data_IF_038447485064
#
_entry.id   IF_038447485064
#
_cell.length_a   1.000
_cell.length_b   1.000
_cell.length_c   1.000
_cell.angle_alpha   90.00
_cell.angle_beta   90.00
_cell.angle_gamma   90.00
#
_symmetry.space_group_name_H-M   'P 1'
#
loop_
_entity.id
_entity.type
_entity.pdbx_description
1 polymer ?
#
# COMPACT_ATOMS: atom_id res chain seq x y z
N UNK A 1 14.13 -8.93 12.30
CA UNK A 1 12.80 -8.06 12.60
C UNK A 1 12.04 -7.60 11.31
N UNK A 2 12.48 -8.00 9.85
CA UNK A 2 12.18 -7.12 8.93
C UNK A 2 11.17 -7.80 7.59
N UNK A 3 10.60 -8.71 8.20
CA UNK A 3 9.42 -9.44 7.10
C UNK A 3 8.42 -9.20 7.62
N UNK A 4 7.85 -8.08 8.18
CA UNK A 4 6.49 -7.80 8.37
C UNK A 4 5.67 -7.06 7.09
N UNK A 5 6.10 -6.87 6.10
CA UNK A 5 5.98 -5.79 5.05
C UNK A 5 5.85 -6.47 3.66
N UNK A 6 5.39 -7.79 3.02
CA UNK A 6 5.08 -8.21 2.04
C UNK A 6 3.72 -8.59 1.61
N UNK A 7 2.81 -7.84 2.37
CA UNK A 7 1.72 -7.27 1.93
C UNK A 7 1.13 -7.25 0.23
N UNK A 8 1.01 -8.09 -0.67
CA UNK A 8 0.55 -8.03 -2.13
C UNK A 8 0.36 -6.94 -2.89
N UNK A 9 1.64 -6.49 -3.18
CA UNK A 9 2.17 -5.75 -4.34
C UNK A 9 1.43 -6.50 -5.41
N UNK A 10 0.90 -5.89 -6.14
CA UNK A 10 0.02 -6.28 -7.46
C UNK A 10 1.56 -5.59 -8.29
N UNK A 11 1.83 -6.92 -9.75
CA UNK A 11 2.42 -6.45 -10.44
C UNK A 11 2.06 -6.17 -11.19
N UNK A 12 1.96 -4.89 -11.64
CA UNK A 12 1.57 -3.98 -12.85
C UNK A 12 3.09 -3.06 -13.49
N UNK A 13 4.28 -4.17 -13.45
CA UNK A 13 5.21 -3.74 -14.53
C UNK A 13 5.10 -3.88 -15.70
N UNK A 14 4.87 -3.04 -16.70
CA UNK A 14 5.14 -2.96 -18.29
C UNK A 14 6.83 -3.41 -18.47
N UNK A 15 7.04 -4.45 -18.87
CA UNK A 15 7.55 -4.88 -19.38
C UNK A 15 8.24 -5.08 -20.70
N UNK A 16 9.37 -4.01 -21.63
CA UNK A 16 9.81 -4.08 -22.32
C UNK A 16 10.46 -5.69 -23.03
N UNK A 17 10.19 -6.70 -23.38
CA UNK A 17 11.09 -7.41 -23.79
C UNK A 17 11.89 -7.44 -25.11
N UNK A 18 13.23 -8.03 -25.02
CA UNK A 18 13.74 -7.90 -26.60
C UNK A 18 13.79 -9.79 -26.65
N UNK A 19 13.36 -10.11 -27.91
CA UNK A 19 12.96 -11.85 -28.02
C UNK A 19 14.84 -12.02 -28.17
N UNK A 20 15.40 -13.16 -27.36
CA UNK A 20 16.12 -14.43 -27.38
C UNK A 20 15.00 -15.29 -27.09
N UNK A 21 14.74 -15.95 -27.97
CA UNK A 21 14.07 -17.39 -27.72
C UNK A 21 14.95 -18.44 -27.27
N UNK A 22 15.32 -18.52 -26.01
CA UNK A 22 15.15 -19.75 -25.73
C UNK A 22 14.39 -20.29 -25.46
N UNK A 23 14.38 -21.45 -25.78
CA UNK A 23 12.85 -22.96 -25.58
C UNK A 23 13.14 -22.93 -23.66
N UNK A 24 11.85 -22.74 -23.02
CA UNK A 24 11.82 -23.05 -21.66
C UNK A 24 12.03 -23.94 -21.03
N UNK A 25 12.60 -24.66 -20.43
CA UNK A 25 12.82 -26.11 -20.10
C UNK A 25 11.48 -27.02 -19.45
N UNK A 26 11.72 -28.25 -19.50
CA UNK A 26 10.64 -29.40 -19.65
C UNK A 26 10.67 -29.96 -18.10
N UNK A 27 10.61 -28.95 -17.10
CA UNK A 27 9.96 -29.40 -15.94
C UNK A 27 8.56 -28.49 -15.60
N UNK A 28 7.75 -29.69 -15.13
CA UNK A 28 6.25 -29.50 -15.17
C UNK A 28 6.29 -28.85 -13.79
N UNK A 29 6.82 -29.25 -12.56
CA UNK A 29 6.33 -28.89 -11.45
C UNK A 29 7.95 -28.60 -10.24
N UNK A 30 7.86 -28.18 -9.13
CA UNK A 30 8.75 -27.41 -8.53
C UNK A 30 8.75 -28.55 -7.17
N UNK A 31 7.33 -28.39 -6.49
CA UNK A 31 7.20 -29.49 -5.65
C UNK A 31 6.57 -30.87 -5.41
N UNK A 32 7.05 -32.14 -4.79
CA UNK A 32 6.13 -33.03 -4.93
C UNK A 32 5.67 -33.00 -3.20
N UNK A 33 4.51 -33.35 -3.02
CA UNK A 33 4.18 -33.94 -1.41
C UNK A 33 2.97 -34.92 -1.66
N UNK A 34 2.84 -35.70 -0.36
CA UNK A 34 2.10 -36.82 0.44
C UNK A 34 2.68 -37.90 -0.64
N UNK A 35 2.10 -39.21 -0.20
CA UNK A 35 2.17 -40.34 -0.35
C UNK A 35 2.10 -40.42 -2.52
N UNK A 36 0.81 -39.76 -2.73
CA UNK A 36 0.58 -39.98 -4.42
C UNK A 36 1.38 -39.05 -5.17
N UNK A 37 2.53 -38.17 -4.39
CA UNK A 37 3.51 -37.69 -5.27
C UNK A 37 2.80 -36.81 -5.94
N UNK A 38 1.84 -35.39 -5.48
CA UNK A 38 0.78 -34.64 -5.74
C UNK A 38 2.35 -33.23 -6.63
N UNK A 39 1.94 -33.04 -7.24
CA UNK A 39 2.39 -31.60 -7.63
C UNK A 39 2.29 -30.13 -7.53
N UNK A 40 3.27 -29.32 -7.61
CA UNK A 40 2.86 -27.98 -7.38
C UNK A 40 3.46 -27.43 -8.91
N UNK A 41 2.89 -27.50 -9.67
CA UNK A 41 3.52 -26.46 -10.97
C UNK A 41 4.79 -25.89 -10.70
N UNK A 42 5.19 -25.68 -11.98
CA UNK A 42 6.77 -24.83 -12.14
C UNK A 42 6.50 -23.42 -12.48
N UNK A 43 5.02 -23.33 -12.96
CA UNK A 43 4.73 -21.41 -12.90
C UNK A 43 4.19 -20.71 -11.58
N UNK A 44 3.95 -21.58 -10.90
CA UNK A 44 3.99 -21.04 -9.24
C UNK A 44 5.50 -20.40 -8.82
N UNK A 45 6.46 -21.24 -8.75
CA UNK A 45 7.62 -21.02 -8.47
C UNK A 45 7.62 -19.55 -9.04
N UNK A 46 8.02 -19.79 -10.65
CA UNK A 46 8.13 -18.86 -11.74
C UNK A 46 7.64 -17.28 -10.97
N UNK A 47 6.47 -17.21 -11.28
CA UNK A 47 5.54 -16.01 -10.66
C UNK A 47 6.66 -15.57 -8.71
N UNK A 48 6.26 -17.07 -8.25
CA UNK A 48 6.85 -16.00 -6.81
C UNK A 48 8.30 -15.68 -6.88
N UNK A 49 9.10 -16.48 -7.93
CA UNK A 49 10.71 -16.18 -8.22
C UNK A 49 10.68 -14.33 -8.81
N UNK A 50 9.85 -14.00 -9.42
CA UNK A 50 9.23 -12.68 -10.11
C UNK A 50 9.09 -11.87 -9.13
N UNK A 51 7.98 -12.42 -7.76
CA UNK A 51 8.04 -11.30 -6.86
C UNK A 51 8.86 -11.23 -6.18
N UNK A 52 9.63 -12.56 -5.78
CA UNK A 52 11.10 -12.02 -4.42
C UNK A 52 12.12 -11.24 -5.46
N UNK A 53 12.22 -11.13 -7.15
CA UNK A 53 13.29 -10.43 -7.42
C UNK A 53 12.72 -8.77 -7.28
N UNK A 54 11.86 -8.92 -7.89
CA UNK A 54 11.29 -7.31 -7.83
C UNK A 54 11.02 -6.68 -5.87
N UNK A 55 10.80 -7.44 -5.03
CA UNK A 55 10.95 -6.94 -3.66
C UNK A 55 12.35 -6.92 -3.11
N UNK A 56 13.09 -7.53 -4.05
CA UNK A 56 14.72 -7.41 -2.96
C UNK A 56 15.25 -6.07 -3.86
N UNK A 57 14.59 -5.40 -5.14
CA UNK A 57 14.75 -3.78 -5.24
C UNK A 57 15.13 -2.93 -4.38
N UNK A 58 14.08 -3.24 -3.79
CA UNK A 58 13.34 -2.20 -2.26
C UNK A 58 14.45 -2.19 -1.21
N UNK A 59 14.82 -3.89 -1.16
CA UNK A 59 15.45 -3.85 0.21
C UNK A 59 17.08 -4.09 0.37
N UNK A 60 17.60 -4.10 -1.22
CA UNK A 60 18.91 -3.86 -1.23
C UNK A 60 19.90 -3.15 -0.82
N UNK A 61 21.03 -3.48 -0.47
CA UNK A 61 21.75 -2.57 -0.01
C UNK A 61 23.21 -2.83 -0.50
N UNK A 62 24.20 -2.06 -1.24
CA UNK A 62 25.36 -1.82 -1.90
C UNK A 62 25.43 -2.95 -2.98
N UNK A 63 26.42 -3.21 -3.29
CA UNK A 63 27.34 -3.82 -4.60
C UNK A 63 26.58 -2.98 -5.65
N UNK A 64 27.17 -3.84 -6.74
CA UNK A 64 27.39 -2.97 -8.17
C UNK A 64 26.31 -3.42 -8.95
N UNK A 65 25.37 -4.40 -9.12
CA UNK A 65 24.41 -5.08 -9.14
C UNK A 65 23.19 -5.71 -8.00
N UNK A 66 21.76 -5.95 -8.48
CA UNK A 66 20.88 -5.98 -7.48
C UNK A 66 21.43 -7.31 -6.66
N UNK A 67 22.20 -8.25 -7.47
CA UNK A 67 22.01 -10.16 -7.10
C UNK A 67 23.68 -9.52 -6.40
N UNK A 68 24.25 -8.81 -5.92
CA UNK A 68 25.81 -8.95 -5.64
C UNK A 68 25.60 -8.17 -4.51
N UNK A 69 24.33 -7.01 -4.14
CA UNK A 69 23.92 -6.62 -2.85
C UNK A 69 23.73 -7.46 -1.85
N UNK A 70 23.71 -7.26 -0.81
CA UNK A 70 22.85 -7.42 0.43
C UNK A 70 21.66 -7.05 0.81
N UNK A 71 21.13 -7.87 1.15
CA UNK A 71 19.24 -7.96 2.42
C UNK A 71 19.60 -8.72 3.35
N UNK A 72 19.30 -8.26 4.72
CA UNK A 72 19.81 -8.66 5.79
C UNK A 72 20.92 -8.88 6.11
N UNK A 73 21.33 -10.71 6.47
CA UNK A 73 22.58 -11.14 6.30
C UNK A 73 23.09 -11.99 5.17
N UNK A 74 22.26 -11.77 4.62
CA UNK A 74 22.63 -12.51 2.92
C UNK A 74 22.65 -11.73 1.48
N UNK A 75 23.73 -12.69 0.39
CA UNK A 75 23.21 -12.03 -0.50
C UNK A 75 21.88 -11.63 -1.11
N UNK A 76 21.48 -10.97 -2.45
CA UNK A 76 20.29 -10.65 -2.55
C UNK A 76 19.67 -11.81 -3.50
N UNK A 77 20.70 -12.50 -4.22
CA UNK A 77 20.25 -13.90 -5.07
C UNK A 77 19.99 -14.99 -4.09
N UNK A 78 20.66 -15.18 -2.98
CA UNK A 78 20.39 -16.24 -1.65
C UNK A 78 18.90 -15.86 -1.37
N UNK A 79 18.58 -14.54 -1.01
CA UNK A 79 17.76 -13.80 -0.39
C UNK A 79 16.06 -14.19 -1.41
N UNK A 80 16.63 -13.94 -2.39
CA UNK A 80 15.38 -13.82 -3.69
C UNK A 80 15.15 -15.56 -3.41
N UNK A 81 16.12 -16.49 -4.09
CA UNK A 81 15.62 -17.79 -4.07
C UNK A 81 15.12 -18.40 -2.76
N UNK A 82 15.63 -18.03 -1.40
CA UNK A 82 14.80 -18.54 -0.09
C UNK A 82 13.17 -17.65 0.24
N UNK A 83 12.83 -16.71 -0.39
CA UNK A 83 11.94 -16.15 -0.51
C UNK A 83 10.98 -17.04 -1.74
N UNK A 84 11.25 -17.04 -2.97
CA UNK A 84 10.71 -17.34 -3.81
C UNK A 84 10.05 -19.18 -3.24
N UNK A 85 10.89 -19.75 -3.08
CA UNK A 85 10.80 -21.26 -2.42
C UNK A 85 9.82 -21.26 -1.04
N UNK A 86 10.03 -20.07 0.02
CA UNK A 86 8.88 -19.87 1.06
C UNK A 86 7.49 -19.90 0.53
N UNK A 87 7.48 -18.82 -0.31
CA UNK A 87 5.89 -18.30 -0.86
C UNK A 87 5.37 -19.46 -1.92
N UNK A 88 6.37 -20.08 -2.59
CA UNK A 88 5.71 -21.31 -3.22
C UNK A 88 5.03 -22.68 -2.12
N UNK A 89 6.09 -22.84 -0.82
CA UNK A 89 5.47 -23.47 0.09
C UNK A 89 4.05 -22.95 0.53
N UNK A 90 4.11 -21.44 0.85
CA UNK A 90 2.99 -20.90 1.29
C UNK A 90 2.15 -21.11 0.65
N UNK A 91 1.88 -20.59 -0.76
CA UNK A 91 0.80 -21.29 -1.99
C UNK A 91 0.13 -22.62 -1.22
N UNK A 92 1.22 -23.81 -1.48
CA UNK A 92 1.12 -25.28 -0.68
C UNK A 92 -0.22 -25.46 0.32
N UNK A 93 0.59 -24.55 0.97
CA UNK A 93 0.01 -24.67 2.69
C UNK A 93 -1.29 -24.31 2.55
N UNK A 94 -1.40 -22.52 2.38
CA UNK A 94 -3.05 -22.13 1.84
C UNK A 94 -3.79 -22.82 1.49
N UNK A 95 -3.27 -23.72 -0.07
CA UNK A 95 -4.10 -24.69 -0.79
C UNK A 95 -4.34 -26.33 -0.04
N UNK A 96 -3.80 -26.56 0.83
CA UNK A 96 -4.19 -27.63 1.75
C UNK A 96 -4.90 -27.10 3.00
N UNK A 97 -4.54 -26.60 3.76
CA UNK A 97 -5.46 -25.47 4.68
C UNK A 97 -6.98 -25.40 4.49
N UNK A 98 -7.29 -25.06 3.23
CA UNK A 98 -8.11 -24.27 2.51
C UNK A 98 -9.24 -25.35 2.17
N UNK A 99 -8.38 -26.86 1.52
CA UNK A 99 -9.35 -28.00 0.94
C UNK A 99 -9.24 -28.98 2.47
N UNK A 100 -8.55 -29.01 3.70
CA UNK A 100 -8.58 -29.37 4.52
C UNK A 100 -9.97 -28.99 5.88
N UNK A 101 -10.74 -27.90 5.37
CA UNK A 101 -11.66 -27.27 6.06
C UNK A 101 -12.65 -27.34 4.77
N UNK A 102 -12.28 -28.07 4.43
CA UNK A 102 -13.88 -28.08 3.45
C UNK A 102 -14.14 -26.90 2.68
N UNK A 103 -13.55 -25.81 2.49
CA UNK A 103 -14.38 -24.93 2.06
C UNK A 103 -13.91 -24.76 0.38
N UNK A 104 -15.10 -24.09 -0.41
CA UNK A 104 -14.89 -23.81 -1.65
C UNK A 104 -15.02 -22.32 -2.35
N UNK A 105 -14.42 -22.49 -3.36
CA UNK A 105 -14.77 -20.97 -4.22
C UNK A 105 -16.16 -20.57 -4.01
N UNK A 106 -16.64 -19.57 -4.59
CA UNK A 106 -18.17 -19.24 -4.78
C UNK A 106 -17.88 -19.01 -6.13
N UNK A 107 -19.44 -19.23 -6.70
CA UNK A 107 -19.26 -19.38 -8.20
C UNK A 107 -18.78 -17.57 -8.82
N UNK A 108 -19.32 -16.88 -7.82
CA UNK A 108 -19.01 -15.23 -8.43
C UNK A 108 -17.31 -15.09 -8.34
N UNK A 109 -16.62 -15.99 -7.47
CA UNK A 109 -14.99 -15.65 -7.64
C UNK A 109 -14.20 -16.40 -8.29
N UNK A 110 -14.99 -17.85 -8.96
CA UNK A 110 -14.58 -18.55 -9.92
C UNK A 110 -14.81 -17.79 -11.40
N UNK A 111 -15.93 -17.31 -11.53
CA UNK A 111 -16.48 -16.24 -12.75
C UNK A 111 -15.51 -15.18 -12.85
N UNK A 112 -15.11 -14.40 -11.48
CA UNK A 112 -13.96 -13.10 -11.53
C UNK A 112 -13.14 -13.66 -11.88
N UNK A 113 -12.22 -14.69 -11.58
CA UNK A 113 -10.84 -15.50 -11.59
C UNK A 113 -10.79 -15.77 -13.29
N UNK A 114 -11.88 -16.65 -13.78
CA UNK A 114 -11.68 -16.59 -15.14
C UNK A 114 -12.04 -15.53 -16.22
N UNK A 115 -12.20 -14.58 -15.69
CA UNK A 115 -12.68 -13.21 -16.41
C UNK A 115 -11.29 -12.40 -16.05
N UNK A 116 -10.58 -12.62 -15.49
CA UNK A 116 -9.30 -11.87 -14.94
C UNK A 116 -8.16 -12.66 -15.85
N UNK A 117 -8.14 -13.67 -15.83
CA UNK A 117 -7.46 -14.88 -16.65
C UNK A 117 -7.67 -14.83 -17.68
N UNK A 118 -8.84 -14.50 -18.49
CA UNK A 118 -9.03 -14.33 -19.87
C UNK A 118 -8.48 -12.90 -19.93
N UNK A 119 -8.72 -11.75 -19.42
CA UNK A 119 -8.33 -10.52 -19.82
C UNK A 119 -6.76 -10.56 -19.90
N UNK A 120 -6.10 -11.16 -18.87
CA UNK A 120 -4.70 -10.89 -19.21
C UNK A 120 -3.86 -11.71 -20.16
N UNK A 121 -4.26 -12.93 -20.07
CA UNK A 121 -4.19 -13.98 -21.12
C UNK A 121 -4.30 -13.71 -22.75
N UNK A 122 -5.36 -13.12 -23.32
CA UNK A 122 -5.58 -12.23 -24.05
C UNK A 122 -4.31 -11.09 -24.31
N UNK A 123 -3.86 -10.65 -23.76
CA UNK A 123 -3.03 -9.20 -23.60
C UNK A 123 -1.41 -9.57 -23.84
N UNK A 124 -1.17 -10.64 -22.41
CA UNK A 124 0.03 -10.22 -21.96
C UNK A 124 0.40 -12.27 -21.89
N UNK A 125 -0.26 -12.95 -22.56
CA UNK A 125 -0.28 -14.68 -22.33
C UNK A 125 0.94 -14.88 -23.15
N UNK A 126 1.65 -14.13 -24.23
CA UNK A 126 2.18 -14.88 -24.80
C UNK A 126 3.91 -14.45 -23.84
N UNK A 127 3.70 -13.59 -23.19
CA UNK A 127 4.87 -12.72 -22.36
C UNK A 127 5.03 -13.63 -20.80
N UNK A 128 4.11 -14.07 -20.63
CA UNK A 128 3.90 -14.98 -19.30
C UNK A 128 4.29 -16.57 -19.84
N UNK A 129 4.16 -17.16 -20.63
CA UNK A 129 4.32 -18.02 -21.08
C UNK A 129 6.38 -18.14 -21.75
N UNK A 130 6.76 -17.17 -22.14
CA UNK A 130 8.13 -16.73 -22.49
C UNK A 130 8.79 -16.92 -20.68
N UNK A 131 8.08 -16.35 -19.67
CA UNK A 131 9.24 -16.37 -18.32
C UNK A 131 8.41 -17.53 -17.54
N UNK A 132 7.68 -18.86 -18.92
CA UNK A 132 7.79 -19.61 -18.16
C UNK A 132 6.37 -20.17 -17.09
N UNK A 133 5.66 -19.31 -17.45
CA UNK A 133 3.97 -18.85 -16.67
C UNK A 133 3.39 -19.69 -17.88
N UNK A 134 2.51 -20.71 -17.28
CA UNK A 134 1.30 -21.24 -18.54
C UNK A 134 0.11 -20.74 -17.97
N UNK A 135 -0.76 -20.71 -18.36
CA UNK A 135 -2.57 -19.93 -17.99
C UNK A 135 -2.90 -20.94 -16.97
N UNK A 136 -2.77 -21.62 -16.41
CA UNK A 136 -3.21 -22.89 -15.65
C UNK A 136 -2.60 -22.17 -13.96
N UNK A 137 -1.09 -22.31 -14.47
CA UNK A 137 -0.11 -21.55 -12.98
C UNK A 137 -1.06 -20.30 -12.50
N UNK A 138 -1.08 -19.56 -13.99
CA UNK A 138 -1.56 -17.89 -13.44
C UNK A 138 -2.92 -18.37 -12.87
N UNK A 139 -3.73 -19.01 -13.48
CA UNK A 139 -5.20 -19.07 -12.66
C UNK A 139 -5.33 -19.37 -11.32
N UNK A 140 -4.69 -20.40 -10.98
CA UNK A 140 -3.98 -21.20 -9.60
C UNK A 140 -3.41 -20.24 -8.58
N UNK A 141 -2.50 -19.10 -9.17
CA UNK A 141 -1.91 -18.20 -8.44
C UNK A 141 -3.04 -16.83 -8.21
N UNK A 142 -4.45 -16.73 -8.85
CA UNK A 142 -5.40 -15.77 -8.28
C UNK A 142 -6.50 -16.71 -7.32
N UNK A 143 -6.94 -17.68 -8.00
CA UNK A 143 -7.52 -19.26 -7.25
C UNK A 143 -6.48 -18.90 -5.57
N UNK A 144 -5.21 -19.01 -5.54
CA UNK A 144 -4.70 -19.16 -4.27
C UNK A 144 -5.05 -17.86 -3.43
N UNK A 145 -5.03 -16.86 -4.38
CA UNK A 145 -5.17 -15.41 -3.27
C UNK A 145 -6.84 -15.32 -2.95
N UNK A 146 -7.89 -15.62 -3.58
CA UNK A 146 -9.23 -15.77 -3.01
C UNK A 146 -8.90 -16.69 -2.17
N UNK A 147 -8.33 -17.60 -2.08
CA UNK A 147 -8.50 -19.09 -0.79
C UNK A 147 -7.72 -18.46 -0.03
N UNK A 148 -6.72 -17.36 0.13
CA UNK A 148 -6.10 -16.68 1.26
C UNK A 148 -7.07 -15.56 1.98
N UNK A 149 -7.90 -15.10 1.05
CA UNK A 149 -8.87 -13.84 1.36
C UNK A 149 -10.03 -15.07 2.34
N UNK A 150 -10.53 -16.10 1.47
CA UNK A 150 -11.38 -16.75 2.20
C UNK A 150 -11.24 -16.90 3.56
N UNK A 151 -9.40 -18.14 4.16
CA UNK A 151 -8.92 -18.06 4.72
C UNK A 151 -9.34 -17.34 6.03
N UNK A 152 -8.77 -16.46 5.91
CA UNK A 152 -8.76 -14.62 6.38
C UNK A 152 -10.11 -14.30 7.17
N UNK A 153 -11.13 -14.68 6.23
CA UNK A 153 -12.69 -14.47 6.28
C UNK A 153 -13.19 -15.86 7.11
N UNK A 154 -12.68 -16.60 7.25
CA UNK A 154 -13.27 -18.09 8.11
C UNK A 154 -12.69 -17.92 9.36
N UNK A 155 -11.54 -17.58 9.75
CA UNK A 155 -11.05 -17.08 10.95
C UNK A 155 -11.48 -16.02 11.82
N UNK A 156 -11.41 -14.91 10.81
CA UNK A 156 -11.07 -13.89 11.60
C UNK A 156 -12.75 -12.67 10.99
N UNK A 157 -13.80 -13.31 10.14
CA UNK A 157 -14.47 -12.34 9.87
C UNK A 157 -15.88 -12.52 10.60
N UNK A 158 -17.05 -12.16 10.51
CA UNK A 158 -18.37 -12.77 11.43
C UNK A 158 -18.55 -13.81 11.90
N UNK A 159 -18.55 -13.59 12.73
CA UNK A 159 -18.71 -15.72 13.15
C UNK A 159 -17.29 -16.40 13.20
N UNK A 160 -16.68 -15.76 12.98
CA UNK A 160 -15.10 -16.73 12.88
C UNK A 160 -14.54 -17.11 13.87
N UNK A 161 -13.76 -18.03 14.38
CA UNK A 161 -13.49 -18.12 15.33
C UNK A 161 -13.01 -17.26 16.30
N UNK A 162 -12.20 -16.31 15.87
CA UNK A 162 -10.88 -15.42 16.08
C UNK A 162 -11.46 -13.90 15.62
N UNK A 163 -12.76 -14.03 15.48
CA UNK A 163 -13.37 -12.62 15.35
C UNK A 163 -13.38 -11.26 16.04
N UNK A 164 -12.44 -10.19 15.65
CA UNK A 164 -12.70 -9.33 16.84
C UNK A 164 -13.78 -8.76 17.35
N UNK A 165 -14.07 -8.59 18.43
CA UNK A 165 -15.59 -8.01 19.06
C UNK A 165 -15.61 -6.79 19.13
N UNK A 166 -16.89 -6.01 18.67
CA UNK A 166 -17.25 -5.02 19.16
C UNK A 166 -16.34 -3.75 19.78
N UNK A 167 -16.09 -4.15 21.02
CA UNK A 167 -15.03 -3.39 21.79
C UNK A 167 -13.67 -3.45 21.42
N UNK A 168 -13.15 -4.53 21.37
CA UNK A 168 -11.95 -4.60 20.25
C UNK A 168 -11.65 -3.95 18.92
N UNK A 169 -12.66 -3.42 18.00
CA UNK A 169 -12.93 -2.48 17.21
C UNK A 169 -13.03 -1.24 17.74
N UNK A 170 -13.69 -1.12 18.48
CA UNK A 170 -13.26 0.31 19.08
C UNK A 170 -11.93 0.64 20.13
N UNK A 171 -11.72 -0.27 20.65
CA UNK A 171 -10.12 0.60 21.11
C UNK A 171 -9.17 0.58 20.08
N UNK A 172 -9.03 -0.17 18.85
CA UNK A 172 -8.30 -0.31 17.97
C UNK A 172 -8.37 1.19 17.11
N UNK A 173 -9.67 1.44 16.84
CA UNK A 173 -10.13 2.64 16.23
C UNK A 173 -9.70 3.81 17.10
N UNK A 174 -10.19 4.03 18.11
CA UNK A 174 -9.88 4.90 18.85
C UNK A 174 -7.88 5.49 19.54
N UNK A 175 -7.59 4.34 19.26
CA UNK A 175 -5.62 4.19 19.70
C UNK A 175 -5.10 4.42 18.35
N UNK A 176 -5.53 4.46 16.87
CA UNK A 176 -5.10 4.10 15.89
C UNK A 176 -5.91 5.49 15.11
N UNK A 177 -6.38 6.24 15.32
CA UNK A 177 -7.63 6.86 14.51
C UNK A 177 -7.34 8.15 14.92
N UNK A 178 -7.48 9.23 14.05
CA UNK A 178 -7.78 10.41 14.38
C UNK A 178 -8.92 11.11 13.62
N UNK A 179 -9.86 12.09 13.94
CA UNK A 179 -10.24 12.63 13.05
C UNK A 179 -10.24 14.17 13.20
N UNK A 180 -9.84 15.16 12.00
CA UNK A 180 -9.47 16.48 12.08
C UNK A 180 -9.69 17.21 10.50
N UNK A 181 -9.76 18.29 10.58
CA UNK A 181 -9.63 19.05 9.64
C UNK A 181 -8.77 19.70 9.72
N UNK A 182 -8.27 20.45 8.56
CA UNK A 182 -7.26 21.06 8.54
C UNK A 182 -7.10 21.90 7.03
N UNK A 183 -6.09 23.29 7.04
CA UNK A 183 -5.69 23.88 6.27
C UNK A 183 -4.62 23.75 5.77
N UNK A 184 -4.36 24.25 5.10
CA UNK A 184 -1.94 23.80 4.92
C UNK A 184 -1.67 25.27 4.12
N UNK A 185 -0.72 26.05 4.70
CA UNK A 185 0.26 26.98 3.98
C UNK A 185 1.41 26.36 3.14
N UNK A 186 1.63 26.47 2.46
CA UNK A 186 3.46 25.94 2.12
C UNK A 186 4.04 26.86 2.73
N UNK A 187 5.46 26.31 2.71
CA UNK A 187 6.46 27.21 3.44
C UNK A 187 7.12 27.83 2.40
N UNK A 188 7.43 28.95 1.87
CA UNK A 188 7.83 30.17 1.14
C UNK A 188 9.68 30.29 1.90
N UNK A 189 10.36 31.04 0.74
CA UNK A 189 11.72 31.66 0.96
C UNK A 189 11.98 32.28 2.09
N UNK A 190 10.85 33.42 2.18
CA UNK A 190 10.48 34.06 3.40
C UNK A 190 10.71 33.71 4.45
N UNK A 191 9.77 32.68 4.95
CA UNK A 191 9.82 31.57 6.27
C UNK A 191 11.03 30.83 7.15
N UNK A 192 12.27 31.35 5.99
CA UNK A 192 13.71 30.89 6.09
C UNK A 192 14.92 31.95 6.07
N UNK A 193 14.66 33.27 6.08
CA UNK A 193 14.66 34.27 6.54
C UNK A 193 15.16 34.63 7.51
N UNK A 194 16.38 35.37 8.10
CA UNK A 194 16.28 36.31 9.18
C UNK A 194 16.01 37.68 8.51
N UNK A 195 15.88 38.50 9.38
CA UNK A 195 15.37 39.68 9.61
C UNK A 195 16.35 40.70 8.74
N UNK A 196 17.49 40.16 8.30
CA UNK A 196 18.79 41.31 8.13
C UNK A 196 18.46 40.67 6.51
N UNK A 197 18.25 39.34 6.24
CA UNK A 197 17.67 38.82 4.61
C UNK A 197 17.18 38.88 4.36
N UNK A 198 15.47 39.22 4.86
CA UNK A 198 14.82 39.65 4.69
C UNK A 198 14.51 40.94 4.26
N UNK A 199 14.93 41.98 5.37
CA UNK A 199 14.86 43.36 4.64
C UNK A 199 16.49 43.95 3.55
N UNK A 200 17.40 42.99 3.43
CA UNK A 200 18.00 42.75 2.17
C UNK A 200 17.05 42.40 0.84
N UNK A 201 16.45 41.13 0.70
CA UNK A 201 15.69 41.16 -0.40
C UNK A 201 14.55 41.93 -0.72
N UNK A 202 13.95 42.47 0.49
CA UNK A 202 13.51 43.29 -0.06
C UNK A 202 14.07 44.91 -0.31
N UNK A 203 15.17 45.20 -0.61
CA UNK A 203 15.39 46.56 -0.74
C UNK A 203 16.18 46.05 -1.96
N UNK A 204 16.23 44.56 -2.61
CA UNK A 204 16.58 44.43 -4.11
C UNK A 204 15.58 44.90 -5.31
N UNK A 205 13.61 44.11 -4.42
CA UNK A 205 12.75 44.34 -5.32
C UNK A 205 12.64 45.30 -6.13
N UNK A 206 12.08 45.16 -7.55
CA UNK A 206 12.07 45.95 -8.55
C UNK A 206 10.74 46.77 -8.48
N UNK A 207 10.34 47.68 -9.22
CA UNK A 207 9.30 48.16 -9.27
C UNK A 207 8.13 47.71 -9.42
N UNK A 208 6.73 47.49 -8.28
CA UNK A 208 5.79 46.05 -9.19
C UNK A 208 6.33 44.52 -8.25
N UNK A 209 7.11 44.88 -8.13
CA UNK A 209 7.39 42.84 -7.14
C UNK A 209 7.43 43.06 -5.64
N UNK A 210 6.41 42.23 -5.69
CA UNK A 210 7.19 41.83 -4.25
C UNK A 210 7.15 40.05 -3.35
N UNK A 211 7.59 40.22 -2.19
CA UNK A 211 8.20 38.91 -1.46
C UNK A 211 7.14 37.81 -1.72
N UNK A 212 7.34 36.21 -1.86
CA UNK A 212 6.14 35.56 -1.73
C UNK A 212 5.49 35.90 -0.03
N UNK A 213 4.30 35.28 0.02
CA UNK A 213 3.91 35.80 1.36
C UNK A 213 4.21 34.61 2.17
N UNK A 214 4.27 34.74 3.43
CA UNK A 214 5.33 33.90 4.25
C UNK A 214 3.64 32.95 4.87
N UNK A 215 4.25 31.90 4.70
CA UNK A 215 3.42 30.67 4.58
C UNK A 215 2.74 30.73 6.42
N UNK A 216 4.22 30.67 6.87
CA UNK A 216 3.70 30.88 8.94
C UNK A 216 2.45 32.18 9.33
N UNK A 217 2.83 33.29 8.41
CA UNK A 217 2.00 34.28 8.63
C UNK A 217 0.91 34.06 8.69
N UNK A 218 0.46 33.48 7.40
CA UNK A 218 -0.45 32.61 6.93
C UNK A 218 -1.20 31.78 7.78
N UNK A 219 -0.90 31.06 8.28
CA UNK A 219 -0.80 30.10 9.03
C UNK A 219 -1.21 30.54 10.57
N UNK A 220 -0.92 31.52 11.46
CA UNK A 220 -0.70 31.96 12.35
C UNK A 220 -2.36 33.16 12.41
N UNK A 221 -2.52 33.47 11.23
CA UNK A 221 -3.30 34.18 10.84
C UNK A 221 -5.22 33.47 10.53
N UNK A 222 -4.70 32.35 10.24
CA UNK A 222 -5.95 31.38 9.96
C UNK A 222 -6.03 30.87 11.79
N UNK A 223 -5.52 30.56 12.25
CA UNK A 223 -5.23 30.12 13.80
C UNK A 223 -5.85 31.57 14.51
N UNK A 224 -5.29 32.37 14.33
CA UNK A 224 -5.55 33.55 15.61
C UNK A 224 -7.64 34.01 14.43
N UNK A 225 -8.16 33.66 13.69
CA UNK A 225 -9.37 33.88 13.51
C UNK A 225 -10.34 32.36 13.69
N UNK A 226 -9.46 31.03 13.90
CA UNK A 226 -10.23 30.10 14.71
C UNK A 226 -10.61 30.39 16.16
N UNK A 227 -9.92 31.16 16.91
CA UNK A 227 -9.68 31.50 17.89
C UNK A 227 -10.18 32.09 18.21
N UNK A 228 -10.74 32.95 17.58
CA UNK A 228 -12.00 34.41 17.56
C UNK A 228 -13.50 33.58 17.48
N UNK A 229 -13.34 32.59 17.01
CA UNK A 229 -14.61 31.33 16.50
C UNK A 229 -14.93 31.44 15.32
N UNK A 230 -14.61 31.72 14.26
CA UNK A 230 -15.07 31.23 13.09
C UNK A 230 -14.45 30.16 12.47
N UNK A 231 -15.26 29.66 11.77
CA UNK A 231 -15.63 28.21 11.45
C UNK A 231 -14.16 27.60 10.64
N UNK A 232 -13.65 26.43 10.82
CA UNK A 232 -12.54 25.95 9.82
C UNK A 232 -13.16 25.81 8.47
N UNK A 233 -14.20 25.55 7.85
CA UNK A 233 -14.77 25.18 6.74
C UNK A 233 -14.90 26.36 6.23
N UNK A 234 -15.12 27.45 6.85
CA UNK A 234 -15.56 29.26 6.14
C UNK A 234 -13.68 29.17 5.58
N UNK A 235 -12.74 28.80 6.41
CA UNK A 235 -11.58 29.49 5.82
C UNK A 235 -10.94 28.41 5.04
N UNK A 236 -11.39 26.86 4.64
CA UNK A 236 -11.25 26.10 3.97
C UNK A 236 -11.83 26.10 2.47
N UNK A 237 -12.85 26.83 2.37
CA UNK A 237 -14.07 27.32 0.96
C UNK A 237 -12.83 28.45 0.68
N UNK A 238 -12.64 29.40 1.37
CA UNK A 238 -11.72 30.85 0.58
C UNK A 238 -10.81 30.22 0.13
N UNK A 239 -9.54 29.24 1.05
CA UNK A 239 -8.91 28.62 0.17
C UNK A 239 -8.68 27.81 -1.38
N UNK A 240 -10.00 27.21 -1.33
CA UNK A 240 -10.50 26.70 -2.38
C UNK A 240 -10.62 27.99 -3.24
N UNK A 241 -11.48 28.87 -2.79
CA UNK A 241 -11.86 29.59 -4.40
C UNK A 241 -10.28 30.21 -4.38
N UNK A 242 -9.09 30.90 -3.75
CA UNK A 242 -8.39 31.59 -4.29
C UNK A 242 -7.31 30.64 -5.45
N UNK A 243 -7.04 28.96 -4.96
CA UNK A 243 -6.69 28.48 -6.07
C UNK A 243 -7.44 28.47 -6.84
N UNK A 244 -8.83 27.88 -7.17
CA UNK A 244 -9.67 28.07 -8.45
C UNK A 244 -9.46 29.38 -8.89
N UNK A 245 -9.22 30.26 -9.06
CA UNK A 245 -9.23 31.45 -9.51
C UNK A 245 -7.48 31.92 -10.03
N UNK A 246 -6.55 31.48 -9.38
CA UNK A 246 -5.42 31.36 -10.12
C UNK A 246 -5.13 30.28 -10.94
N UNK A 247 -5.86 29.60 -11.25
CA UNK A 247 -6.37 28.20 -12.18
C UNK A 247 -6.87 28.68 -13.52
N UNK A 248 -7.77 29.75 -13.30
CA UNK A 248 -8.95 30.47 -14.10
C UNK A 248 -8.53 31.53 -15.13
N UNK A 249 -7.07 31.02 -15.37
CA UNK A 249 -6.78 32.58 -16.09
C UNK A 249 -6.53 31.83 -17.99
N UNK A 250 -6.96 30.43 -17.83
CA UNK A 250 -6.68 29.32 -18.62
C UNK A 250 -7.97 29.42 -19.65
N UNK A 251 -9.42 29.38 -19.23
CA UNK A 251 -10.38 28.83 -19.51
C UNK A 251 -11.56 29.80 -19.46
N UNK A 252 -11.91 30.41 -19.81
CA UNK A 252 -13.23 31.21 -20.17
C UNK A 252 -14.56 30.51 -20.70
N UNK A 253 -15.13 29.61 -19.62
CA UNK A 253 -16.35 29.28 -19.86
C UNK A 253 -16.96 29.09 -19.04
N UNK A 254 -17.89 30.22 -18.54
CA UNK A 254 -18.46 30.22 -17.05
C UNK A 254 -19.89 29.24 -17.29
N UNK A 255 -20.29 28.35 -16.26
CA UNK A 255 -21.44 28.22 -16.43
C UNK A 255 -21.43 27.52 -14.73
N UNK A 256 -22.11 29.38 -14.27
CA UNK A 256 -22.49 29.19 -12.74
C UNK A 256 -23.40 27.90 -11.73
N UNK A 257 -22.65 27.04 -11.69
CA UNK A 257 -23.03 26.11 -11.06
C UNK A 257 -23.61 26.36 -9.80
N UNK A 258 -24.90 26.08 -9.06
CA UNK A 258 -25.44 26.66 -7.63
C UNK A 258 -24.86 25.93 -6.92
N UNK A 259 -24.67 26.70 -5.91
CA UNK A 259 -23.49 26.06 -4.44
C UNK A 259 -24.47 24.86 -3.95
N UNK A 260 -24.79 23.74 -4.05
CA UNK A 260 -24.90 22.74 -3.28
C UNK A 260 -24.17 22.94 -1.88
N UNK A 261 -25.26 23.06 -0.44
CA UNK A 261 -24.60 22.98 0.29
C UNK A 261 -23.55 21.63 0.82
N UNK A 262 -22.47 21.99 0.78
CA UNK A 262 -21.28 20.75 0.82
C UNK A 262 -22.02 19.95 2.31
N UNK A 263 -21.61 18.89 2.62
CA UNK A 263 -21.78 18.14 4.06
C UNK A 263 -20.52 18.58 4.68
N UNK A 264 -20.50 19.46 5.58
CA UNK A 264 -19.60 19.70 6.76
C UNK A 264 -18.72 18.90 6.82
N UNK A 265 -19.08 17.45 6.58
CA UNK A 265 -18.37 15.65 6.99
C UNK A 265 -17.04 15.78 5.85
N UNK A 266 -16.84 16.48 4.88
CA UNK A 266 -16.57 16.14 3.09
C UNK A 266 -14.70 16.95 3.70
N UNK A 267 -15.18 17.88 4.50
CA UNK A 267 -13.77 18.75 5.02
C UNK A 267 -13.11 17.61 5.88
N UNK A 268 -13.32 17.05 6.38
CA UNK A 268 -13.07 15.93 7.96
C UNK A 268 -11.95 14.73 7.09
N UNK A 269 -10.80 14.55 7.63
CA UNK A 269 -10.27 13.85 7.93
C UNK A 269 -9.59 12.70 8.82
N UNK A 270 -10.45 11.49 8.23
CA UNK A 270 -9.88 10.48 9.12
C UNK A 270 -8.79 9.56 9.02
N UNK A 271 -8.11 9.79 9.65
CA UNK A 271 -5.89 9.48 9.47
C UNK A 271 -5.61 8.90 10.56
N UNK A 272 -5.08 7.07 9.54
CA UNK A 272 -4.48 6.62 11.11
C UNK A 272 -3.29 6.83 11.47
N UNK A 273 -2.67 6.65 12.42
CA UNK A 273 -1.27 7.00 13.27
C UNK A 273 -0.50 6.46 12.18
N UNK A 274 -0.67 5.34 11.82
CA UNK A 274 0.55 4.35 11.06
C UNK A 274 0.37 4.70 9.32
N UNK A 275 -0.58 5.53 8.98
CA UNK A 275 -0.36 5.95 7.55
C UNK A 275 0.66 6.78 7.07
N UNK A 276 1.61 6.27 6.24
CA UNK A 276 2.96 6.87 6.05
C UNK A 276 2.94 7.81 4.94
N UNK A 277 1.69 7.85 4.43
CA UNK A 277 1.33 8.87 3.39
C UNK A 277 1.36 10.16 3.71
N UNK A 278 0.72 10.68 5.32
CA UNK A 278 1.08 11.69 5.96
C UNK A 278 2.25 11.88 6.80
N UNK A 279 2.69 13.28 6.69
CA UNK A 279 3.82 13.42 7.53
C UNK A 279 3.45 13.03 9.40
N UNK A 280 4.85 12.13 9.51
CA UNK A 280 4.91 11.66 10.62
C UNK A 280 4.83 12.99 12.41
N UNK A 281 5.08 14.34 11.61
CA UNK A 281 5.32 15.47 12.60
C UNK A 281 3.69 15.28 12.81
N UNK A 282 2.61 15.84 11.28
CA UNK A 282 1.50 15.78 11.45
C UNK A 282 0.52 14.70 12.44
N UNK A 283 0.75 13.44 11.83
CA UNK A 283 0.34 12.28 12.69
C UNK A 283 0.32 11.99 14.23
N UNK A 284 1.65 12.41 14.52
CA UNK A 284 1.97 12.39 15.99
C UNK A 284 1.72 13.66 16.85
N UNK A 285 1.16 14.85 16.48
CA UNK A 285 1.20 15.84 17.10
C UNK A 285 -0.68 16.27 16.84
N UNK A 286 -1.29 15.87 15.81
CA UNK A 286 -2.58 15.56 15.73
C UNK A 286 -3.10 14.31 16.74
N UNK A 287 -2.45 13.29 17.31
CA UNK A 287 -2.87 12.73 17.72
C UNK A 287 -2.88 12.88 19.31
N UNK A 288 -2.07 13.38 19.66
CA UNK A 288 -1.56 13.91 21.41
C UNK A 288 -3.04 14.94 21.18
N UNK A 289 -3.57 15.83 20.56
CA UNK A 289 -4.42 17.03 20.69
C UNK A 289 -5.69 16.12 21.14
N UNK A 290 -5.73 17.60 21.95
CA UNK A 290 -7.86 17.71 22.98
C UNK A 290 -8.88 17.75 21.95
N UNK A 291 -9.58 17.01 21.74
CA UNK A 291 -11.46 17.40 20.94
C UNK A 291 -11.16 18.64 21.04
N UNK A 292 -11.42 19.30 20.20
CA UNK A 292 -11.74 20.88 20.08
C UNK A 292 -10.83 21.38 19.83
N UNK A 293 -9.43 20.99 20.32
CA UNK A 293 -7.76 22.25 20.04
C UNK A 293 -7.79 22.28 18.53
N UNK A 294 -7.43 23.35 18.43
CA UNK A 294 -6.36 23.59 17.47
C UNK A 294 -5.47 24.37 17.38
N UNK A 295 -4.44 24.26 16.40
CA UNK A 295 -2.94 24.82 16.88
C UNK A 295 -2.40 24.22 15.47
N UNK A 296 -1.67 24.97 15.28
CA UNK A 296 -0.43 25.12 13.74
C UNK A 296 0.93 23.63 14.11
N UNK A 297 0.61 22.69 13.24
CA UNK A 297 1.53 21.59 13.18
C UNK A 297 2.84 21.99 12.31
N UNK A 298 3.77 22.16 12.04
CA UNK A 298 5.04 22.43 11.39
C UNK A 298 5.48 21.32 10.92
N UNK A 299 5.46 20.84 9.72
CA UNK A 299 6.22 19.92 8.74
C UNK A 299 7.82 20.45 8.10
N UNK A 300 8.26 19.71 7.64
CA UNK A 300 9.16 20.31 6.31
C UNK A 300 8.96 21.39 5.19
N UNK A 301 7.83 21.38 4.95
CA UNK A 301 7.44 22.22 3.68
C UNK A 301 6.25 22.85 4.00
N UNK A 302 5.28 22.80 5.31
CA UNK A 302 3.93 22.93 5.11
C UNK A 302 3.66 23.39 6.64
N UNK A 303 2.97 24.40 6.72
CA UNK A 303 2.39 24.71 8.43
C UNK A 303 0.62 24.11 8.31
N UNK A 304 0.36 23.58 8.84
CA UNK A 304 -1.28 22.88 8.77
C UNK A 304 -1.57 23.76 10.12
N UNK A 305 -2.76 24.13 9.95
CA UNK A 305 -3.33 24.92 10.85
C UNK A 305 -4.96 23.64 11.50
N UNK A 306 -4.40 23.18 12.29
CA UNK A 306 -5.56 21.67 12.66
C UNK A 306 -5.83 21.92 13.59
N UNK A 307 -7.87 21.15 13.25
CA UNK A 307 -8.68 21.12 14.28
C UNK A 307 -8.66 20.11 14.78
N UNK A 308 -8.76 19.45 15.95
CA UNK A 308 -9.36 18.04 16.42
C UNK A 308 -10.83 18.02 16.75
N UNK A 309 -11.08 16.65 15.92
CA UNK A 309 -12.86 16.76 16.19
C UNK A 309 -12.86 15.24 16.87
N UNK A 310 -13.83 15.41 17.20
CA UNK A 310 -14.84 14.06 17.83
C UNK A 310 -14.19 12.90 16.32
N UNK A 311 -13.68 11.68 16.86
CA UNK A 311 -13.60 10.75 15.81
C UNK A 311 -14.71 10.19 15.39
N UNK A 312 -15.54 9.79 16.27
CA UNK A 312 -16.59 8.71 15.85
C UNK A 312 -18.09 8.84 16.20
N UNK A 313 -18.64 10.35 15.78
CA UNK A 313 -19.85 10.72 16.73
C UNK A 313 -21.06 10.20 17.03
N UNK A 314 -21.23 8.87 15.88
CA UNK A 314 -22.50 8.50 15.69
C UNK A 314 -22.16 6.85 15.11
N UNK A 315 -20.97 6.36 15.39
CA UNK A 315 -20.58 5.03 14.76
C UNK A 315 -20.85 4.83 13.37
N UNK A 316 -20.56 6.07 12.82
CA UNK A 316 -20.53 5.65 11.13
C UNK A 316 -18.97 5.63 10.52
N UNK A 317 -18.38 6.05 11.00
CA UNK A 317 -16.88 5.98 10.58
C UNK A 317 -16.30 4.66 11.09
N UNK A 318 -16.81 3.83 12.38
CA UNK A 318 -16.23 2.42 12.43
C UNK A 318 -16.72 1.33 12.13
N UNK A 319 -18.14 1.41 11.56
CA UNK A 319 -18.74 0.79 10.52
C UNK A 319 -18.59 0.87 8.73
N UNK A 320 -18.46 2.00 8.66
CA UNK A 320 -17.25 2.01 7.15
C UNK A 320 -16.11 0.98 7.02
N UNK A 321 -15.09 1.64 8.42
CA UNK A 321 -13.65 0.85 8.35
C UNK A 321 -13.37 -0.71 8.74
N UNK A 322 -14.51 -1.06 9.38
CA UNK A 322 -14.42 -2.46 10.05
C UNK A 322 -13.80 -3.41 9.26
N UNK A 323 -13.90 -3.42 7.95
CA UNK A 323 -12.52 -4.63 7.08
C UNK A 323 -11.50 -3.74 6.96
N UNK A 324 -10.65 -2.69 6.98
CA UNK A 324 -9.83 -2.36 7.07
C UNK A 324 -9.39 -2.71 8.45
N UNK A 325 -9.89 -2.10 9.31
CA UNK A 325 -9.70 -2.31 11.06
C UNK A 325 -9.40 -3.70 11.13
N UNK A 326 -10.03 -4.67 10.47
CA UNK A 326 -9.69 -6.11 10.82
C UNK A 326 -8.34 -6.69 10.23
N UNK A 327 -8.32 -6.24 8.72
CA UNK A 327 -7.23 -6.35 8.02
C UNK A 327 -5.90 -6.03 8.94
N UNK A 328 -5.78 -4.71 9.67
CA UNK A 328 -5.02 -4.33 10.23
C UNK A 328 -4.82 -4.81 11.56
N UNK A 329 -5.83 -5.29 12.27
CA UNK A 329 -5.70 -6.08 13.81
C UNK A 329 -5.44 -7.03 13.46
N UNK A 330 -5.43 -7.92 12.49
CA UNK A 330 -5.16 -9.33 12.75
C UNK A 330 -4.39 -10.09 11.16
N UNK A 331 -3.77 -8.89 10.21
CA UNK A 331 -2.79 -9.64 9.44
C UNK A 331 -1.29 -10.36 9.67
N UNK A 332 -1.15 -9.72 11.35
CA UNK A 332 0.16 -10.27 11.51
C UNK A 332 -0.56 -11.79 12.53
N UNK A 333 -1.04 -11.68 12.96
CA UNK A 333 -1.69 -13.15 13.87
C UNK A 333 -1.61 -14.26 12.60
N UNK A 334 -2.60 -13.49 11.17
CA UNK A 334 -3.00 -14.64 10.20
C UNK A 334 -1.84 -14.95 9.74
N UNK A 335 -0.81 -14.24 9.20
CA UNK A 335 0.78 -14.21 8.53
C UNK A 335 1.53 -15.40 9.62
N UNK A 336 1.11 -15.16 10.99
CA UNK A 336 1.61 -16.12 12.03
C UNK A 336 1.39 -17.87 11.76
N UNK A 337 -0.17 -17.64 11.59
CA UNK A 337 -0.61 -18.85 11.37
C UNK A 337 -0.30 -19.35 10.09
N UNK A 338 -0.18 -18.91 8.87
CA UNK A 338 0.31 -18.92 7.64
C UNK A 338 1.63 -20.05 8.00
N UNK A 339 2.69 -19.55 8.94
CA UNK A 339 3.60 -19.89 8.76
C UNK A 339 3.87 -21.39 9.53
N UNK A 340 2.85 -21.56 10.57
CA UNK A 340 2.68 -22.73 11.29
C UNK A 340 1.77 -23.83 10.09
N UNK A 341 1.11 -23.34 9.22
CA UNK A 341 0.91 -24.74 8.52
C UNK A 341 1.96 -24.78 7.28
N UNK A 342 2.84 -23.90 7.02
CA UNK A 342 3.82 -24.19 6.54
C UNK A 342 4.85 -25.15 7.42
N UNK A 343 5.28 -24.55 8.47
CA UNK A 343 5.64 -25.86 9.40
C UNK A 343 5.45 -26.99 9.42
N UNK A 344 4.40 -27.20 9.26
CA UNK A 344 3.37 -28.89 8.89
C UNK A 344 3.02 -29.60 8.03
N UNK A 345 3.53 -28.67 7.14
CA UNK A 345 3.42 -29.55 5.72
C UNK A 345 4.41 -30.95 5.57
N UNK A 346 4.24 -31.72 5.00
CA UNK A 346 4.47 -33.00 4.46
C UNK A 346 5.88 -32.97 3.84
N UNK A 347 6.42 -33.94 3.73
CA UNK A 347 7.92 -34.01 3.28
C UNK A 347 8.03 -33.91 2.10
N UNK A 348 8.49 -32.98 1.43
CA UNK A 348 8.48 -31.76 0.32
C UNK A 348 9.83 -32.53 -0.88
N UNK A 349 9.41 -33.16 -1.87
CA UNK A 349 10.52 -33.22 -2.59
C UNK A 349 10.49 -32.25 -3.96
N UNK A 350 12.06 -31.33 -3.71
CA UNK A 350 12.07 -30.23 -4.64
C UNK A 350 12.72 -30.79 -5.59
N UNK A 351 12.41 -29.81 -6.80
CA UNK A 351 13.31 -30.10 -8.07
C UNK A 351 13.99 -29.16 -8.43
N UNK A 352 15.18 -29.29 -8.30
CA UNK A 352 16.67 -28.78 -8.18
C UNK A 352 16.81 -28.39 -9.39
N UNK A 353 16.50 -29.34 -10.55
CA UNK A 353 16.80 -29.16 -11.68
C UNK A 353 15.74 -27.53 -12.67
N UNK A 354 14.40 -27.74 -11.83
CA UNK A 354 13.63 -26.47 -12.08
C UNK A 354 13.89 -24.78 -11.04
N UNK A 355 14.57 -25.15 -10.14
CA UNK A 355 15.23 -24.12 -9.04
C UNK A 355 16.58 -23.44 -9.94
N UNK A 356 17.33 -24.46 -10.89
CA UNK A 356 18.15 -23.93 -11.35
C UNK A 356 17.91 -22.71 -12.76
N UNK A 357 17.14 -23.43 -13.37
CA UNK A 357 16.79 -23.49 -14.77
C UNK A 357 15.80 -21.99 -14.49
N UNK A 358 15.13 -21.59 -13.48
CA UNK A 358 15.01 -20.13 -12.70
C UNK A 358 15.22 -19.30 -11.77
N UNK A 359 16.70 -19.52 -11.77
CA UNK A 359 17.64 -18.69 -10.99
C UNK A 359 17.16 -17.42 -10.94
N UNK A 360 17.98 -16.40 -10.24
CA UNK A 360 17.82 -15.29 -9.77
C UNK A 360 18.36 -14.69 -10.74
N UNK A 361 19.83 -15.37 -11.54
CA UNK A 361 20.53 -14.55 -12.51
C UNK A 361 19.62 -15.08 -13.82
N UNK A 362 18.90 -15.99 -14.64
CA UNK A 362 18.35 -16.44 -15.20
C UNK A 362 17.08 -14.82 -15.68
N UNK A 363 16.78 -14.78 -14.33
CA UNK A 363 15.86 -14.00 -14.28
C UNK A 363 15.66 -12.33 -14.35
N UNK A 364 17.41 -12.17 -13.86
CA UNK A 364 18.11 -10.44 -13.93
C UNK A 364 18.06 -10.48 -15.80
N UNK A 365 18.63 -11.51 -15.91
CA UNK A 365 19.28 -11.72 -17.76
C UNK A 365 18.27 -10.91 -18.73
N UNK A 366 16.92 -12.15 -17.73
CA UNK A 366 15.66 -11.58 -19.03
C UNK A 366 14.98 -10.19 -18.61
N UNK A 367 15.36 -9.44 -17.60
CA UNK A 367 14.46 -8.02 -17.18
C UNK A 367 15.81 -7.04 -17.88
N UNK A 368 17.19 -7.28 -17.85
CA UNK A 368 17.98 -6.55 -18.10
C UNK A 368 19.08 -6.43 -19.30
N UNK A 369 18.72 -7.58 -19.95
CA UNK A 369 19.49 -8.14 -20.72
C UNK A 369 18.57 -8.24 -22.30
#
# INVERSE_FOLDING_TARGET
>A
MMMKKLSAVALAAAMSFSLSACTLGSTSWILKYGDDNQEVPTGIYVQNMYTAYSAAGQYATGGDTLLESSIEDKTADQWIRDTAMNLTKQYLAVTLKFDELGLTLTEAENTNIQSMVDSVWKSYGESYTLMGVNRDSYQKMLEYTAKTGDLFQHFYGEGGELAPTEEEYKQYFNGNYDRTRAVSYAKTSVDTMTEDELAAAEAELEEGETLPESGKAQAEAALARLQNGEDMITIIKEMEAEQEHDSEEETADGEETAEEETDPSEYDNVVSINNTSVPEVYRTQSHAMAVGEVKIIESDNYYYVVQKLELDPDGSELTARKSTLLQEMKAEEFDAMVQEWIAALPELTVNEKTVEEFSPEVIDKRQNG
#
